data_IF_254776793865
#
_entry.id   IF_254776793865
#
_cell.length_a   1.000
_cell.length_b   1.000
_cell.length_c   1.000
_cell.angle_alpha   90.00
_cell.angle_beta   90.00
_cell.angle_gamma   90.00
#
_symmetry.space_group_name_H-M   'P 1'
#
loop_
_entity.id
_entity.type
_entity.pdbx_description
1 polymer ?
#
# COMPACT_ATOMS: atom_id res chain seq x y z
N UNK A 1 140.28 -53.60 -100.79
CA UNK A 1 140.60 -52.31 -100.31
C UNK A 1 140.12 -52.06 -98.84
N UNK A 2 140.75 -52.88 -97.98
CA UNK A 2 139.84 -53.36 -96.94
C UNK A 2 140.73 -51.84 -95.86
N UNK A 3 139.93 -51.14 -94.68
CA UNK A 3 139.79 -50.31 -93.79
C UNK A 3 140.06 -50.96 -92.72
N UNK A 4 141.05 -51.66 -91.63
CA UNK A 4 141.40 -52.29 -90.34
C UNK A 4 140.99 -51.51 -89.48
N UNK A 5 141.10 -50.27 -89.95
CA UNK A 5 140.39 -49.25 -88.79
C UNK A 5 138.59 -49.47 -88.47
N UNK A 6 138.30 -50.27 -89.64
CA UNK A 6 137.00 -49.58 -89.31
C UNK A 6 136.12 -51.47 -88.53
N UNK A 7 136.88 -51.71 -88.92
CA UNK A 7 136.46 -53.08 -87.92
C UNK A 7 136.76 -53.50 -86.14
N UNK A 8 137.35 -52.37 -86.08
CA UNK A 8 137.77 -52.58 -84.40
C UNK A 8 137.12 -51.09 -83.67
N UNK A 9 136.27 -50.32 -84.56
CA UNK A 9 135.53 -49.32 -84.09
C UNK A 9 134.08 -49.73 -83.74
N UNK A 10 133.67 -50.35 -84.67
CA UNK A 10 132.44 -50.75 -84.68
C UNK A 10 131.20 -51.06 -83.83
N UNK A 11 132.05 -51.95 -82.87
CA UNK A 11 131.26 -52.57 -81.47
C UNK A 11 131.63 -51.40 -80.24
N UNK A 12 132.55 -50.66 -80.69
CA UNK A 12 132.87 -49.45 -79.72
C UNK A 12 131.61 -48.77 -79.87
N UNK A 13 130.84 -48.22 -81.14
CA UNK A 13 129.93 -47.17 -81.53
C UNK A 13 128.57 -47.90 -81.05
N UNK A 14 128.38 -49.03 -81.09
CA UNK A 14 127.27 -50.06 -81.17
C UNK A 14 127.50 -50.05 -79.35
N UNK A 15 128.49 -50.07 -78.71
CA UNK A 15 128.33 -50.14 -77.17
C UNK A 15 128.35 -48.89 -76.28
N UNK A 16 128.89 -47.36 -77.03
CA UNK A 16 128.09 -46.29 -76.25
C UNK A 16 126.82 -46.01 -76.52
N UNK A 17 126.21 -46.20 -78.17
CA UNK A 17 125.07 -45.98 -78.49
C UNK A 17 123.63 -46.65 -77.06
N UNK A 18 124.30 -47.86 -77.39
CA UNK A 18 123.54 -48.61 -75.92
C UNK A 18 123.29 -48.29 -74.34
N UNK A 19 124.70 -47.52 -74.09
CA UNK A 19 125.08 -47.05 -72.82
C UNK A 19 124.37 -45.78 -72.83
N UNK A 20 124.52 -45.04 -73.37
CA UNK A 20 123.10 -43.72 -73.84
C UNK A 20 121.86 -44.05 -73.97
N UNK A 21 121.59 -44.97 -74.82
CA UNK A 21 120.33 -45.40 -75.06
C UNK A 21 119.20 -45.84 -73.24
N UNK A 22 120.40 -46.72 -72.79
CA UNK A 22 120.03 -47.06 -71.25
C UNK A 22 119.75 -45.91 -70.31
N UNK A 23 121.06 -45.22 -70.09
CA UNK A 23 121.37 -43.85 -69.52
C UNK A 23 119.89 -43.09 -69.55
N UNK A 24 119.37 -42.54 -70.65
CA UNK A 24 118.59 -41.67 -71.55
C UNK A 24 117.47 -42.60 -70.87
N UNK A 25 117.19 -44.02 -71.04
CA UNK A 25 115.69 -44.60 -70.60
C UNK A 25 115.80 -44.94 -68.97
N UNK A 26 116.43 -44.88 -68.45
CA UNK A 26 116.97 -44.53 -67.00
C UNK A 26 116.64 -43.20 -66.10
N UNK A 27 117.06 -42.03 -66.78
CA UNK A 27 116.45 -40.94 -66.46
C UNK A 27 115.37 -40.40 -66.76
N UNK A 28 114.81 -40.77 -67.83
CA UNK A 28 113.28 -40.74 -68.37
C UNK A 28 112.35 -41.62 -67.20
N UNK A 29 112.99 -42.27 -67.09
CA UNK A 29 111.65 -43.25 -65.96
C UNK A 29 111.91 -42.49 -64.68
N UNK A 30 112.66 -42.86 -64.40
CA UNK A 30 113.55 -41.61 -63.13
C UNK A 30 112.12 -40.08 -63.07
N UNK A 31 112.40 -39.40 -64.17
CA UNK A 31 112.00 -37.85 -64.61
C UNK A 31 110.44 -38.11 -64.06
N UNK A 32 110.00 -39.48 -64.73
CA UNK A 32 108.37 -39.93 -65.16
C UNK A 32 107.87 -40.32 -63.68
N UNK A 33 108.40 -40.99 -62.89
CA UNK A 33 108.59 -41.45 -61.42
C UNK A 33 108.53 -40.59 -60.52
N UNK A 34 109.23 -39.62 -60.73
CA UNK A 34 108.99 -38.06 -60.21
C UNK A 34 107.97 -37.50 -59.88
N UNK A 35 107.18 -37.11 -61.43
CA UNK A 35 106.18 -36.91 -61.55
C UNK A 35 104.67 -37.09 -61.22
N UNK A 36 105.04 -38.57 -61.04
CA UNK A 36 103.90 -39.48 -60.65
C UNK A 36 103.75 -38.95 -58.95
N UNK A 37 104.82 -39.41 -58.41
CA UNK A 37 105.36 -38.98 -57.08
C UNK A 37 104.75 -37.43 -56.80
N UNK A 38 105.33 -36.71 -57.49
CA UNK A 38 104.90 -35.23 -57.31
C UNK A 38 103.45 -34.91 -57.56
N UNK A 39 102.91 -35.65 -58.21
CA UNK A 39 101.21 -35.27 -58.11
C UNK A 39 100.27 -35.94 -57.23
N UNK A 40 101.04 -37.61 -56.63
CA UNK A 40 100.46 -38.03 -55.40
C UNK A 40 100.56 -36.96 -54.28
N UNK A 41 101.48 -36.63 -54.15
CA UNK A 41 101.91 -35.57 -53.01
C UNK A 41 101.27 -34.21 -52.91
N UNK A 42 100.67 -34.03 -53.97
CA UNK A 42 99.84 -32.32 -54.33
C UNK A 42 98.61 -32.97 -54.29
N UNK A 43 97.98 -34.15 -54.41
CA UNK A 43 96.56 -34.98 -54.60
C UNK A 43 96.92 -34.91 -52.71
N UNK A 44 97.70 -35.83 -52.35
CA UNK A 44 97.73 -36.03 -50.95
C UNK A 44 97.17 -34.78 -50.32
N UNK A 45 97.68 -33.49 -50.31
CA UNK A 45 98.12 -32.41 -49.58
C UNK A 45 96.92 -31.46 -49.82
N UNK A 46 96.32 -31.72 -51.42
CA UNK A 46 94.94 -31.19 -51.15
C UNK A 46 93.77 -31.61 -50.37
N UNK A 47 94.03 -33.60 -50.34
CA UNK A 47 92.75 -34.22 -49.57
C UNK A 47 92.94 -33.39 -48.11
N UNK A 48 94.51 -33.46 -47.62
CA UNK A 48 94.69 -33.35 -46.16
C UNK A 48 93.78 -31.54 -45.90
N UNK A 49 94.06 -30.72 -47.19
CA UNK A 49 93.63 -29.06 -46.87
C UNK A 49 92.50 -29.69 -46.76
N UNK A 50 91.79 -29.88 -47.47
CA UNK A 50 89.95 -30.24 -47.52
C UNK A 50 89.51 -30.96 -46.66
N UNK A 51 90.23 -32.24 -45.85
CA UNK A 51 90.20 -32.55 -44.40
C UNK A 51 89.81 -31.51 -43.22
N UNK A 52 91.37 -30.53 -43.04
CA UNK A 52 91.31 -29.82 -42.50
C UNK A 52 90.25 -28.42 -42.06
N UNK A 53 90.24 -27.95 -43.72
CA UNK A 53 89.22 -27.19 -43.84
C UNK A 53 87.55 -27.83 -43.41
N UNK A 54 87.63 -28.97 -43.63
CA UNK A 54 86.23 -29.47 -43.19
C UNK A 54 86.06 -29.60 -41.69
N UNK A 55 87.61 -30.26 -41.10
CA UNK A 55 87.16 -30.60 -39.76
C UNK A 55 87.41 -29.47 -38.86
N UNK A 56 87.82 -28.30 -39.20
CA UNK A 56 87.93 -26.62 -39.17
C UNK A 56 86.32 -26.28 -38.72
N UNK A 57 85.67 -26.21 -40.16
CA UNK A 57 83.80 -25.67 -40.31
C UNK A 57 83.29 -27.07 -39.00
N UNK A 58 83.48 -28.07 -39.41
CA UNK A 58 82.72 -28.56 -38.27
C UNK A 58 83.02 -28.83 -36.69
N UNK A 59 84.50 -28.28 -35.86
CA UNK A 59 84.55 -27.86 -34.68
C UNK A 59 83.35 -26.43 -34.78
N UNK A 60 83.35 -25.04 -35.52
CA UNK A 60 82.79 -24.10 -35.75
C UNK A 60 81.59 -24.10 -35.23
N UNK A 61 80.74 -25.20 -36.17
CA UNK A 61 79.46 -25.31 -36.15
C UNK A 61 79.02 -25.67 -34.71
N UNK A 62 79.66 -27.36 -34.30
CA UNK A 62 79.72 -27.70 -32.88
C UNK A 62 79.68 -26.97 -31.78
N UNK A 63 80.55 -25.61 -32.04
CA UNK A 63 80.98 -24.72 -30.64
C UNK A 63 79.38 -23.79 -30.84
N UNK A 64 79.43 -23.39 -32.19
CA UNK A 64 77.98 -22.78 -32.17
C UNK A 64 76.52 -23.29 -31.86
N UNK A 65 76.96 -24.51 -32.29
CA UNK A 65 75.70 -25.10 -31.40
C UNK A 65 76.09 -25.19 -29.84
N UNK A 66 76.78 -25.51 -29.46
CA UNK A 66 76.92 -25.14 -27.95
C UNK A 66 76.81 -24.38 -27.41
N UNK A 67 77.17 -23.09 -28.28
CA UNK A 67 76.79 -21.40 -27.86
C UNK A 67 75.29 -21.26 -27.35
N UNK A 68 74.19 -21.53 -28.91
CA UNK A 68 73.01 -21.49 -29.27
C UNK A 68 72.36 -22.56 -28.09
N UNK A 69 73.14 -23.61 -27.93
CA UNK A 69 72.31 -24.64 -26.63
C UNK A 69 72.09 -23.92 -25.31
N UNK A 70 73.51 -23.27 -24.88
CA UNK A 70 74.08 -23.00 -23.71
C UNK A 70 72.54 -21.58 -23.58
N UNK A 71 72.76 -20.62 -24.81
CA UNK A 71 71.89 -19.72 -24.20
C UNK A 71 70.21 -19.96 -24.16
N UNK A 72 70.13 -20.68 -24.73
CA UNK A 72 68.44 -21.49 -24.45
C UNK A 72 68.62 -22.06 -23.84
N UNK A 73 69.38 -22.79 -22.75
CA UNK A 73 69.21 -22.99 -21.80
C UNK A 73 69.07 -22.02 -20.13
N UNK A 74 69.76 -20.80 -20.95
CA UNK A 74 70.10 -19.75 -19.87
C UNK A 74 68.87 -18.98 -20.18
N UNK A 75 68.31 -18.58 -20.74
CA UNK A 75 66.90 -18.19 -21.41
C UNK A 75 65.64 -18.84 -20.73
N UNK A 76 65.99 -20.33 -21.13
CA UNK A 76 64.90 -20.88 -20.42
C UNK A 76 65.06 -21.33 -18.64
N UNK A 77 66.38 -20.69 -18.77
CA UNK A 77 66.21 -21.07 -16.84
C UNK A 77 65.97 -19.31 -16.16
N UNK A 78 66.00 -18.39 -16.96
CA UNK A 78 65.64 -17.00 -17.00
C UNK A 78 63.83 -17.07 -16.56
N UNK A 79 63.23 -17.46 -17.12
CA UNK A 79 62.26 -17.75 -17.96
C UNK A 79 61.39 -18.47 -16.50
N UNK A 80 61.95 -19.76 -16.58
CA UNK A 80 61.57 -20.59 -15.45
C UNK A 80 61.55 -20.07 -14.41
N UNK A 81 62.87 -18.83 -13.47
CA UNK A 81 62.86 -18.22 -12.88
C UNK A 81 61.79 -17.35 -12.85
N UNK A 82 61.00 -16.46 -13.13
CA UNK A 82 60.39 -15.37 -13.32
C UNK A 82 58.89 -15.62 -13.32
N UNK A 83 58.67 -16.67 -14.19
CA UNK A 83 57.20 -17.72 -13.63
C UNK A 83 57.32 -18.13 -12.87
N UNK A 84 58.19 -18.74 -11.84
CA UNK A 84 58.37 -18.88 -10.58
C UNK A 84 57.70 -17.86 -9.50
N UNK A 85 58.60 -16.36 -9.62
CA UNK A 85 58.55 -15.78 -8.54
C UNK A 85 56.79 -15.27 -9.04
N UNK A 86 56.72 -15.30 -10.09
CA UNK A 86 55.15 -14.47 -10.16
C UNK A 86 54.33 -15.44 -9.65
N UNK A 87 54.16 -16.80 -10.09
CA UNK A 87 53.36 -17.89 -9.50
C UNK A 87 53.43 -17.72 -7.96
N UNK A 88 54.41 -17.55 -7.00
CA UNK A 88 54.82 -17.39 -5.64
C UNK A 88 54.41 -16.29 -5.24
N UNK A 89 54.71 -14.95 -6.26
CA UNK A 89 53.56 -14.05 -5.77
C UNK A 89 52.68 -14.02 -5.94
N UNK A 90 51.85 -14.49 -7.04
CA UNK A 90 49.92 -14.71 -6.86
C UNK A 90 49.65 -15.88 -6.10
N UNK A 91 50.24 -16.56 -5.35
CA UNK A 91 49.59 -17.39 -4.42
C UNK A 91 50.28 -16.65 -3.20
N UNK A 92 50.71 -15.97 -2.77
CA UNK A 92 51.02 -14.93 -1.58
C UNK A 92 49.87 -14.41 -1.79
N UNK A 93 49.47 -13.43 -2.58
CA UNK A 93 48.36 -12.72 -2.55
C UNK A 93 47.31 -13.33 -2.50
N UNK A 94 46.66 -14.71 -3.33
CA UNK A 94 45.76 -15.45 -3.06
C UNK A 94 45.46 -15.59 -1.99
N UNK A 95 46.61 -15.84 -0.92
CA UNK A 95 46.69 -16.56 0.35
C UNK A 95 46.18 -15.02 1.82
N UNK A 96 46.91 -14.23 1.30
CA UNK A 96 47.00 -12.98 2.21
C UNK A 96 45.00 -12.80 2.25
N UNK A 97 44.49 -12.38 0.78
CA UNK A 97 43.20 -12.07 0.16
C UNK A 97 42.27 -12.90 1.03
N UNK A 98 42.08 -14.50 1.05
CA UNK A 98 41.60 -15.73 1.62
C UNK A 98 41.86 -16.08 3.36
N UNK A 99 42.75 -15.37 3.79
CA UNK A 99 43.06 -15.15 5.35
C UNK A 99 42.29 -13.93 5.71
N UNK A 100 42.09 -12.56 4.94
CA UNK A 100 41.21 -11.33 5.16
C UNK A 100 39.57 -12.24 4.95
N UNK A 101 39.11 -12.74 4.13
CA UNK A 101 37.56 -13.19 4.17
C UNK A 101 37.28 -13.88 5.03
N UNK A 102 38.58 -15.03 5.45
CA UNK A 102 38.33 -16.14 6.76
C UNK A 102 37.66 -14.90 7.90
N UNK A 103 38.90 -14.46 8.11
CA UNK A 103 38.71 -13.36 9.55
C UNK A 103 37.44 -12.50 9.71
N UNK A 104 37.03 -12.15 8.21
CA UNK A 104 35.76 -11.33 8.46
C UNK A 104 34.79 -12.13 8.45
N UNK A 105 35.02 -13.33 7.97
CA UNK A 105 33.75 -14.74 8.44
C UNK A 105 33.70 -14.75 9.49
N UNK A 106 34.56 -15.21 10.11
CA UNK A 106 34.62 -15.64 11.73
C UNK A 106 34.32 -14.33 12.57
N UNK A 107 34.04 -13.09 12.01
CA UNK A 107 34.00 -12.17 13.25
C UNK A 107 32.53 -11.83 12.64
N UNK A 108 31.98 -12.59 11.81
CA UNK A 108 30.35 -12.31 11.34
C UNK A 108 29.79 -13.52 11.64
N UNK A 109 30.01 -14.51 11.96
CA UNK A 109 30.11 -15.99 13.00
C UNK A 109 29.73 -15.49 14.00
N UNK A 110 30.64 -14.98 14.94
CA UNK A 110 30.42 -14.38 16.46
C UNK A 110 29.78 -13.65 16.42
N UNK A 111 29.18 -12.43 16.22
CA UNK A 111 28.24 -11.63 15.78
C UNK A 111 26.88 -12.48 15.62
N UNK A 112 26.59 -13.30 14.31
CA UNK A 112 25.63 -13.91 14.27
C UNK A 112 25.22 -14.58 15.80
N UNK A 113 26.40 -15.69 16.61
CA UNK A 113 26.06 -16.10 17.69
C UNK A 113 25.65 -15.35 18.92
N UNK A 114 26.35 -14.21 18.71
CA UNK A 114 25.79 -13.44 19.55
C UNK A 114 24.43 -12.64 19.95
N UNK A 115 23.82 -12.51 18.32
CA UNK A 115 22.24 -12.06 18.47
C UNK A 115 21.79 -13.58 18.67
N UNK A 116 22.31 -15.27 18.25
CA UNK A 116 20.83 -15.86 18.70
C UNK A 116 21.02 -15.84 19.76
N UNK A 117 21.73 -15.47 20.81
CA UNK A 117 22.33 -15.89 22.08
C UNK A 117 21.13 -14.81 22.99
N UNK A 118 21.02 -13.74 22.70
CA UNK A 118 20.07 -12.45 22.82
C UNK A 118 18.82 -12.99 22.60
N UNK A 119 18.24 -13.73 21.29
CA UNK A 119 17.36 -13.79 20.71
C UNK A 119 16.20 -14.71 21.96
N UNK A 120 17.81 -16.12 21.75
CA UNK A 120 17.19 -17.59 23.11
C UNK A 120 17.00 -16.49 24.16
N UNK A 121 17.78 -15.52 24.36
CA UNK A 121 17.41 -15.47 25.89
C UNK A 121 16.01 -14.07 26.09
N UNK A 122 16.05 -13.73 25.35
CA UNK A 122 14.25 -12.58 24.97
C UNK A 122 13.28 -13.45 25.25
N UNK A 123 13.41 -14.85 23.85
CA UNK A 123 12.44 -15.83 23.92
C UNK A 123 12.03 -16.46 24.89
N UNK A 124 12.95 -16.94 25.90
CA UNK A 124 12.75 -17.44 26.87
C UNK A 124 11.75 -16.60 28.62
N UNK A 125 12.55 -15.68 28.27
CA UNK A 125 11.57 -14.12 29.05
C UNK A 125 10.55 -14.01 28.54
N UNK A 126 9.74 -13.94 27.31
CA UNK A 126 8.68 -13.85 26.66
C UNK A 126 7.99 -15.05 27.32
N UNK A 127 8.12 -16.14 27.31
CA UNK A 127 7.79 -17.30 27.47
C UNK A 127 7.05 -17.56 28.40
N UNK A 128 8.35 -17.07 29.43
CA UNK A 128 7.97 -16.77 31.38
C UNK A 128 6.92 -15.71 31.44
N UNK A 129 6.82 -14.80 30.72
CA UNK A 129 6.03 -13.37 30.95
C UNK A 129 4.77 -13.73 30.60
N UNK A 130 4.49 -14.49 29.26
CA UNK A 130 2.96 -15.14 28.25
C UNK A 130 2.55 -16.15 29.88
N UNK A 131 3.28 -17.47 30.70
CA UNK A 131 2.95 -18.20 31.16
C UNK A 131 2.12 -17.17 32.62
N UNK A 132 2.90 -16.19 32.92
CA UNK A 132 2.66 -15.29 34.35
C UNK A 132 1.29 -14.77 33.85
N UNK A 133 1.10 -14.27 32.57
CA UNK A 133 0.02 -13.18 32.19
C UNK A 133 -0.97 -14.26 32.40
N UNK A 134 -1.11 -15.36 31.76
CA UNK A 134 -2.09 -16.23 31.39
C UNK A 134 -2.75 -16.81 32.53
N UNK A 135 -1.78 -16.99 33.72
CA UNK A 135 -1.82 -17.45 35.24
C UNK A 135 -2.43 -16.13 36.27
N UNK A 136 -2.32 -15.08 35.51
CA UNK A 136 -2.90 -13.89 36.36
C UNK A 136 -4.46 -13.27 36.11
N UNK A 137 -4.49 -13.80 34.89
CA UNK A 137 -5.63 -13.63 33.96
C UNK A 137 -7.01 -14.27 34.63
N UNK A 138 -5.93 -16.28 34.35
CA UNK A 138 -7.08 -16.96 35.23
C UNK A 138 -7.55 -17.02 37.09
N UNK A 139 -6.37 -16.35 37.79
CA UNK A 139 -6.52 -16.22 39.15
C UNK A 139 -7.23 -14.87 39.05
N UNK A 140 -7.60 -13.46 38.15
CA UNK A 140 -8.05 -12.63 38.11
C UNK A 140 -9.50 -13.19 37.30
N UNK A 141 -9.78 -14.01 36.93
CA UNK A 141 -11.51 -14.34 36.54
C UNK A 141 -11.75 -15.40 37.66
N UNK A 142 -11.40 -15.92 38.12
CA UNK A 142 -11.82 -16.63 39.35
C UNK A 142 -12.07 -15.92 40.75
N UNK A 143 -11.12 -15.20 40.32
CA UNK A 143 -11.68 -14.31 41.68
C UNK A 143 -12.96 -13.13 41.58
N UNK A 144 -12.99 -13.30 40.10
CA UNK A 144 -14.22 -12.34 39.62
C UNK A 144 -15.40 -13.07 40.03
N UNK A 145 -15.43 -13.94 39.64
CA UNK A 145 -16.43 -15.45 39.94
C UNK A 145 -16.74 -15.59 41.10
N UNK A 146 -15.66 -15.82 41.79
CA UNK A 146 -15.93 -15.51 43.40
C UNK A 146 -16.83 -14.53 43.87
N UNK A 147 -16.29 -13.26 43.81
CA UNK A 147 -17.17 -12.15 44.21
C UNK A 147 -18.45 -11.53 43.43
N UNK A 148 -18.93 -12.61 42.35
CA UNK A 148 -20.16 -12.40 41.79
C UNK A 148 -21.20 -13.36 42.41
N UNK A 149 -20.13 -14.63 42.66
CA UNK A 149 -21.26 -15.89 43.94
C UNK A 149 -21.83 -15.34 45.32
N UNK A 150 -19.94 -14.23 45.65
CA UNK A 150 -21.05 -13.39 47.18
C UNK A 150 -21.71 -12.36 46.87
N UNK A 151 -21.78 -11.71 45.76
CA UNK A 151 -22.41 -10.66 45.76
C UNK A 151 -24.00 -11.22 45.77
N UNK A 152 -24.05 -11.94 45.08
CA UNK A 152 -25.54 -12.96 44.68
C UNK A 152 -26.35 -13.00 46.40
N UNK A 153 -25.00 -13.63 46.83
CA UNK A 153 -25.34 -14.70 48.11
C UNK A 153 -25.81 -13.67 48.81
N UNK A 154 -25.20 -11.89 49.35
CA UNK A 154 -25.10 -11.06 50.24
C UNK A 154 -26.77 -10.74 49.43
N UNK A 155 -27.01 -10.32 48.25
CA UNK A 155 -28.17 -9.46 47.79
C UNK A 155 -28.90 -10.06 47.77
N UNK A 156 -28.88 -11.59 47.96
CA UNK A 156 -30.30 -12.63 48.25
C UNK A 156 -30.79 -12.71 46.75
N UNK A 157 -30.29 -12.28 45.62
CA UNK A 157 -30.96 -11.86 44.24
C UNK A 157 -29.81 -12.13 43.08
N UNK A 158 -30.42 -13.54 42.64
CA UNK A 158 -29.18 -13.95 41.46
C UNK A 158 -29.15 -12.69 40.46
N UNK A 159 -28.35 -12.77 39.54
CA UNK A 159 -28.23 -11.90 38.28
C UNK A 159 -29.18 -11.45 38.08
N UNK A 160 -30.20 -12.53 37.14
CA UNK A 160 -31.04 -12.41 36.68
C UNK A 160 -32.22 -11.85 37.99
N UNK A 161 -32.45 -12.08 38.84
CA UNK A 161 -33.56 -11.26 39.71
C UNK A 161 -33.25 -9.82 39.99
N UNK A 162 -32.06 -9.44 39.73
CA UNK A 162 -31.64 -8.19 39.90
C UNK A 162 -32.01 -7.13 38.72
N UNK A 163 -31.55 -7.81 37.81
CA UNK A 163 -31.87 -7.48 36.49
C UNK A 163 -33.75 -7.77 36.26
N UNK A 164 -34.44 -8.54 36.76
CA UNK A 164 -35.63 -8.15 36.59
C UNK A 164 -36.12 -7.44 37.36
N UNK A 165 -35.75 -7.06 38.60
CA UNK A 165 -36.14 -6.01 39.25
C UNK A 165 -35.70 -4.60 39.09
N UNK A 166 -34.69 -4.11 38.22
CA UNK A 166 -34.44 -3.02 37.88
C UNK A 166 -35.10 -3.05 36.95
N UNK A 167 -35.57 -3.45 35.86
CA UNK A 167 -36.42 -3.65 34.50
C UNK A 167 -38.13 -3.27 35.19
N UNK A 168 -38.60 -4.01 36.23
CA UNK A 168 -39.90 -3.69 36.96
C UNK A 168 -39.69 -2.72 37.45
N UNK A 169 -38.79 -1.31 37.82
CA UNK A 169 -38.87 -0.59 38.63
C UNK A 169 -38.63 0.46 37.29
N UNK A 170 -37.91 0.47 36.65
CA UNK A 170 -38.01 1.22 35.21
C UNK A 170 -39.47 1.45 34.48
N UNK A 171 -39.78 -0.06 34.72
CA UNK A 171 -41.39 0.42 33.85
C UNK A 171 -42.40 1.04 34.81
N UNK A 172 -42.13 0.73 36.20
CA UNK A 172 -43.19 1.47 37.44
C UNK A 172 -43.28 2.96 37.32
N UNK A 173 -42.17 3.75 37.35
CA UNK A 173 -41.43 4.72 36.90
C UNK A 173 -41.72 5.49 35.79
N UNK A 174 -41.80 5.03 34.69
CA UNK A 174 -42.52 5.12 33.72
C UNK A 174 -43.78 4.95 33.49
N UNK A 175 -44.69 3.96 33.91
CA UNK A 175 -45.82 4.66 34.01
C UNK A 175 -46.67 5.50 34.97
N UNK A 176 -46.09 5.79 35.94
CA UNK A 176 -46.20 7.01 36.63
C UNK A 176 -46.21 8.52 35.90
N UNK A 177 -45.05 8.17 34.89
CA UNK A 177 -44.99 9.83 34.72
C UNK A 177 -46.01 9.83 33.61
N UNK A 178 -46.12 8.76 32.80
CA UNK A 178 -47.33 8.55 31.76
C UNK A 178 -48.43 9.21 32.22
N UNK A 179 -48.97 8.64 33.39
CA UNK A 179 -50.12 8.97 34.04
C UNK A 179 -50.33 10.43 34.56
N UNK A 180 -49.25 10.60 35.24
CA UNK A 180 -49.20 12.24 35.42
C UNK A 180 -48.72 13.28 34.08
N UNK A 181 -48.89 12.98 33.23
CA UNK A 181 -49.24 13.51 31.76
C UNK A 181 -50.51 13.30 31.39
N UNK A 182 -50.34 12.23 31.23
CA UNK A 182 -52.07 11.74 30.81
C UNK A 182 -53.24 13.10 32.00
N UNK A 183 -52.59 13.39 33.12
CA UNK A 183 -53.77 14.06 33.79
C UNK A 183 -53.58 15.55 33.63
N UNK A 184 -52.29 16.05 33.49
CA UNK A 184 -52.29 17.53 33.01
C UNK A 184 -53.02 17.97 31.56
N UNK A 185 -52.47 16.59 30.34
CA UNK A 185 -53.52 16.59 29.16
C UNK A 185 -54.96 16.91 29.31
N UNK A 186 -55.19 15.82 30.01
CA UNK A 186 -56.57 16.08 30.15
C UNK A 186 -57.38 17.52 31.27
N UNK A 187 -56.74 18.04 31.95
CA UNK A 187 -56.79 18.93 32.40
C UNK A 187 -56.70 20.39 32.01
N UNK A 188 -55.71 20.23 31.02
CA UNK A 188 -55.92 21.25 29.84
C UNK A 188 -56.67 21.41 28.51
N UNK A 189 -57.37 19.96 28.37
CA UNK A 189 -58.27 19.62 27.37
C UNK A 189 -59.76 20.28 28.09
N UNK A 190 -59.77 19.92 29.46
CA UNK A 190 -61.29 20.60 30.18
C UNK A 190 -61.52 22.17 29.83
N UNK A 191 -60.51 22.86 30.32
CA UNK A 191 -59.85 24.37 30.11
C UNK A 191 -60.12 24.93 28.90
N UNK A 192 -59.62 24.14 27.97
CA UNK A 192 -59.89 24.95 26.53
C UNK A 192 -61.36 24.50 26.19
N UNK A 193 -61.62 23.63 26.05
CA UNK A 193 -63.24 23.07 26.19
C UNK A 193 -64.30 24.05 27.03
N UNK A 194 -64.12 24.40 28.20
CA UNK A 194 -65.11 25.29 28.97
C UNK A 194 -64.50 26.64 28.32
N UNK A 195 -63.32 26.96 27.86
CA UNK A 195 -62.79 28.36 27.23
C UNK A 195 -64.18 28.57 26.15
N UNK A 196 -63.55 27.27 24.89
CA UNK A 196 -64.37 27.86 23.43
C UNK A 196 -65.86 27.52 23.87
N UNK A 197 -66.65 26.53 24.68
CA UNK A 197 -67.90 26.89 25.56
C UNK A 197 -68.19 28.46 25.50
N UNK A 198 -67.71 29.30 26.84
CA UNK A 198 -68.12 30.46 26.73
C UNK A 198 -68.15 30.92 25.85
N UNK A 199 -67.05 31.01 24.88
CA UNK A 199 -66.87 31.67 23.54
C UNK A 199 -68.02 31.36 22.71
N UNK A 200 -68.21 30.19 22.44
CA UNK A 200 -69.94 30.25 21.40
C UNK A 200 -70.52 30.72 22.08
N UNK A 201 -71.19 30.19 23.48
CA UNK A 201 -72.53 31.13 24.15
C UNK A 201 -72.50 32.26 24.04
N UNK A 202 -71.42 33.39 24.28
CA UNK A 202 -71.45 34.64 24.19
C UNK A 202 -71.68 35.05 22.36
N UNK A 203 -70.99 34.32 21.71
CA UNK A 203 -71.13 34.61 20.20
C UNK A 203 -72.30 34.00 19.71
N UNK A 204 -73.37 33.99 20.20
CA UNK A 204 -74.87 33.52 20.10
C UNK A 204 -75.69 34.24 20.85
N UNK A 205 -75.25 34.53 22.26
CA UNK A 205 -75.96 35.69 22.34
C UNK A 205 -75.78 36.85 21.34
N UNK A 206 -74.70 37.33 21.00
CA UNK A 206 -74.62 38.21 20.73
C UNK A 206 -75.53 38.81 19.04
N UNK A 207 -74.80 37.20 18.34
CA UNK A 207 -76.17 37.09 17.27
C UNK A 207 -77.56 37.14 17.40
N UNK A 208 -78.45 36.92 18.73
CA UNK A 208 -79.88 36.59 19.37
C UNK A 208 -80.39 37.46 18.99
N UNK A 209 -79.64 38.74 19.95
CA UNK A 209 -80.21 39.67 20.54
C UNK A 209 -80.46 41.04 19.78
N UNK A 210 -80.66 41.09 18.50
CA UNK A 210 -81.37 41.66 16.90
C UNK A 210 -82.53 42.09 17.01
N UNK A 211 -82.69 40.66 17.00
CA UNK A 211 -84.32 40.19 15.81
C UNK A 211 -85.16 39.92 17.02
N UNK A 212 -84.83 39.36 18.34
CA UNK A 212 -85.91 38.96 19.21
C UNK A 212 -86.59 40.34 20.04
N UNK A 213 -85.75 41.58 19.89
CA UNK A 213 -86.17 42.61 20.65
C UNK A 213 -87.56 43.49 19.59
N UNK A 214 -88.04 43.47 18.34
CA UNK A 214 -89.09 43.52 18.00
C UNK A 214 -90.18 43.14 18.15
N UNK A 215 -89.47 41.54 17.84
CA UNK A 215 -90.78 40.98 18.14
C UNK A 215 -91.93 40.91 19.52
N UNK A 216 -91.08 41.33 20.82
CA UNK A 216 -91.63 41.04 21.71
C UNK A 216 -92.45 42.59 21.92
N UNK A 217 -91.79 43.79 21.30
CA UNK A 217 -92.76 45.01 21.60
C UNK A 217 -93.79 45.65 20.79
N UNK A 218 -93.93 45.21 19.57
CA UNK A 218 -94.91 45.64 18.58
C UNK A 218 -96.40 44.44 18.19
N UNK A 219 -97.41 44.66 18.18
CA UNK A 219 -98.10 43.92 17.54
C UNK A 219 -99.07 44.30 16.93
N UNK A 220 -98.79 43.78 15.43
CA UNK A 220 -100.23 44.50 14.42
C UNK A 220 -101.64 43.83 14.41
N UNK A 221 -102.74 44.56 14.39
CA UNK A 221 -104.25 44.42 14.33
C UNK A 221 -104.77 44.72 13.53
N UNK A 222 -105.67 44.05 12.94
CA UNK A 222 -106.15 44.36 11.34
C UNK A 222 -107.56 44.58 11.83
N UNK A 223 -108.40 45.61 11.52
CA UNK A 223 -109.38 46.07 12.07
C UNK A 223 -110.68 46.33 10.44
N UNK A 224 -111.11 46.11 10.66
CA UNK A 224 -112.54 45.46 9.22
C UNK A 224 -112.92 46.91 8.58
N UNK A 225 -112.93 48.04 8.62
CA UNK A 225 -112.94 49.21 7.82
C UNK A 225 -112.20 49.84 8.46
N UNK A 226 -112.01 51.07 7.63
CA UNK A 226 -111.05 52.55 7.67
C UNK A 226 -112.67 53.22 8.46
N UNK A 227 -113.58 53.41 8.33
CA UNK A 227 -114.85 53.64 8.80
C UNK A 227 -114.48 52.86 10.65
N UNK A 228 -114.00 52.30 10.67
CA UNK A 228 -113.60 51.68 12.11
C UNK A 228 -112.44 52.07 12.67
N UNK A 229 -111.30 52.61 11.99
CA UNK A 229 -110.56 53.08 12.30
C UNK A 229 -110.50 54.54 12.92
N UNK A 230 -111.49 54.96 11.94
CA UNK A 230 -111.62 56.48 12.04
C UNK A 230 -112.61 56.87 13.29
N UNK A 231 -113.39 55.96 13.98
CA UNK A 231 -113.94 55.64 15.46
C UNK A 231 -113.04 55.24 15.97
N UNK A 232 -111.95 54.65 16.20
CA UNK A 232 -111.05 54.31 17.14
C UNK A 232 -110.02 55.72 17.52
N UNK A 233 -109.90 56.23 16.40
CA UNK A 233 -109.03 57.58 16.24
C UNK A 233 -109.88 58.70 17.21
N UNK A 234 -111.29 58.99 16.83
CA UNK A 234 -112.41 59.81 17.11
C UNK A 234 -111.99 61.12 16.82
N UNK A 235 -112.81 62.21 17.05
CA UNK A 235 -113.02 63.42 16.46
C UNK A 235 -111.99 64.10 17.95
N UNK A 236 -110.82 64.75 17.35
CA UNK A 236 -109.34 65.18 17.56
C UNK A 236 -109.06 64.35 18.49
N UNK A 237 -108.62 62.89 18.70
CA UNK A 237 -108.30 62.13 18.59
C UNK A 237 -108.39 61.13 20.26
N UNK A 238 -109.72 61.85 20.93
CA UNK A 238 -110.16 61.60 22.32
C UNK A 238 -110.44 60.28 22.17
N UNK A 239 -111.01 59.38 21.46
CA UNK A 239 -111.11 58.21 21.74
C UNK A 239 -109.71 57.16 21.83
N UNK A 240 -108.58 57.30 20.54
CA UNK A 240 -107.67 56.66 20.82
C UNK A 240 -107.17 57.21 21.93
N UNK A 241 -106.85 58.26 22.95
CA UNK A 241 -106.22 58.46 23.70
C UNK A 241 -107.36 58.12 24.85
N UNK A 242 -108.34 57.90 25.10
CA UNK A 242 -109.17 57.36 25.68
C UNK A 242 -108.72 55.56 26.14
N UNK A 243 -109.10 54.81 25.07
CA UNK A 243 -108.19 53.31 24.85
C UNK A 243 -106.98 53.29 25.14
N UNK A 244 -105.93 54.02 25.04
CA UNK A 244 -104.58 53.84 25.52
C UNK A 244 -105.01 54.68 27.02
N UNK A 245 -105.14 54.98 27.18
CA UNK A 245 -105.08 55.55 29.23
C UNK A 245 -106.00 54.38 29.39
N UNK A 246 -107.32 53.75 28.82
CA UNK A 246 -107.74 52.83 29.40
C UNK A 246 -106.82 51.41 29.98
N UNK A 247 -106.23 50.76 28.43
CA UNK A 247 -105.22 50.10 28.48
C UNK A 247 -103.81 50.32 28.69
N UNK A 248 -103.42 51.17 28.86
CA UNK A 248 -101.94 51.57 28.97
C UNK A 248 -101.07 50.86 27.51
N UNK A 249 -101.58 50.84 26.76
CA UNK A 249 -100.58 50.48 25.19
C UNK A 249 -100.97 51.76 24.40
N UNK A 250 -99.68 52.20 23.62
CA UNK A 250 -99.41 52.88 22.83
C UNK A 250 -99.97 53.03 21.16
N UNK A 251 -101.08 53.13 20.36
CA UNK A 251 -101.49 52.85 19.48
C UNK A 251 -100.78 53.57 18.20
N UNK A 252 -100.43 53.04 17.58
CA UNK A 252 -99.25 54.00 16.31
C UNK A 252 -100.24 53.72 15.17
N UNK A 253 -100.94 54.82 14.19
CA UNK A 253 -101.00 54.43 13.43
C UNK A 253 -100.52 55.19 12.44
N UNK A 254 -100.19 54.22 11.29
CA UNK A 254 -99.60 54.92 10.50
C UNK A 254 -100.32 54.90 9.24
N UNK A 255 -100.04 55.31 8.11
CA UNK A 255 -100.96 55.30 6.50
C UNK A 255 -100.98 53.81 5.69
N UNK A 256 -101.10 52.85 6.55
CA UNK A 256 -101.45 51.06 6.29
C UNK A 256 -103.20 51.10 6.27
N UNK A 257 -103.78 50.91 5.35
CA UNK A 257 -105.16 50.94 5.43
C UNK A 257 -105.57 49.76 6.46
N UNK A 258 -106.40 49.88 6.91
CA UNK A 258 -107.34 48.63 7.93
C UNK A 258 -106.14 48.01 8.90
N UNK A 259 -105.05 48.58 9.34
CA UNK A 259 -104.70 48.18 10.14
C UNK A 259 -104.12 49.15 11.24
N UNK A 260 -103.75 48.75 12.61
CA UNK A 260 -103.32 49.56 13.45
C UNK A 260 -102.48 49.12 14.33
N UNK A 261 -101.10 49.58 14.58
CA UNK A 261 -99.93 48.92 15.54
C UNK A 261 -99.91 49.02 16.86
N UNK A 262 -99.90 48.17 17.78
CA UNK A 262 -100.44 47.87 19.33
C UNK A 262 -98.87 48.33 19.77
N UNK A 263 -97.97 49.15 20.21
CA UNK A 263 -96.50 49.04 21.12
C UNK A 263 -97.12 49.20 22.70
N UNK A 264 -95.95 48.20 23.26
CA UNK A 264 -95.89 48.06 24.56
C UNK A 264 -94.69 46.96 25.11
N UNK A 265 -94.44 47.48 26.17
CA UNK A 265 -93.77 46.04 26.73
C UNK A 265 -94.09 45.04 27.42
N UNK A 266 -95.68 45.35 27.79
CA UNK A 266 -96.14 43.55 28.23
C UNK A 266 -96.90 43.20 27.24
N UNK A 267 -96.47 41.88 27.21
CA UNK A 267 -97.61 41.37 26.06
C UNK A 267 -99.01 41.14 26.78
N UNK A 268 -99.25 41.24 28.06
CA UNK A 268 -100.67 40.95 28.73
C UNK A 268 -101.52 42.21 28.71
N UNK A 269 -100.98 43.13 28.12
CA UNK A 269 -101.81 44.40 28.14
C UNK A 269 -101.62 44.76 26.81
N UNK A 270 -100.84 44.43 25.38
CA UNK A 270 -101.19 44.14 24.25
C UNK A 270 -102.41 42.99 23.77
N UNK A 271 -101.96 42.16 24.40
CA UNK A 271 -103.30 41.29 24.20
C UNK A 271 -105.12 41.76 24.74
N UNK A 272 -104.46 42.67 25.46
CA UNK A 272 -106.02 43.03 26.41
C UNK A 272 -106.43 44.18 25.47
N UNK A 273 -105.65 45.03 24.99
CA UNK A 273 -105.91 45.74 23.98
C UNK A 273 -106.41 45.82 22.41
N UNK A 274 -106.42 44.59 21.77
CA UNK A 274 -106.09 43.65 21.17
C UNK A 274 -107.50 44.03 20.64
#
# INVERSE_FOLDING_TARGET
MDNPILSLILPFVIVTVILIGAAYAVLSARNQRQQVHAAGTLREADVERLMRDASEEADRLIEEARSRAKELILEAKEDSVLHKAEAERHARERQAEMQKREQRMSTREEHLERKVEQFEKRERSQVVKEQLADQKTAEAEALRASQLRELERISNLTEESARAELIARIEGSAREEATQRIREIEQQTKEEAARRARWIVAQAIQRCASDTSIELTQTSVSIPSEEMKGRIIGKEGRNIRALEAATGVDLIIDDTPETVILSSFDPIRREIAR
#
